data_IF_009302381492
#
_entry.id   IF_009302381492
#
_cell.length_a   1.000
_cell.length_b   1.000
_cell.length_c   1.000
_cell.angle_alpha   90.00
_cell.angle_beta   90.00
_cell.angle_gamma   90.00
#
_symmetry.space_group_name_H-M   'P 1'
#
loop_
_entity.id
_entity.type
_entity.pdbx_description
1 polymer ?
#
# COMPACT_ATOMS: atom_id res chain seq x y z
N UNK A 1 1.15 -17.97 -21.48
CA UNK A 1 2.23 -18.64 -20.96
C UNK A 1 2.23 -19.89 -21.26
N UNK A 2 2.96 -20.44 -22.51
CA UNK A 2 2.96 -22.10 -22.75
C UNK A 2 4.33 -22.43 -22.76
N UNK A 3 4.61 -23.34 -21.84
CA UNK A 3 5.80 -23.50 -21.40
C UNK A 3 6.04 -25.05 -22.34
N UNK A 4 7.49 -25.03 -23.21
CA UNK A 4 7.65 -25.69 -23.85
C UNK A 4 8.07 -26.94 -23.60
N UNK A 5 8.11 -28.11 -24.61
CA UNK A 5 8.28 -29.68 -23.82
C UNK A 5 10.03 -29.30 -23.14
N UNK A 6 10.85 -28.85 -23.83
CA UNK A 6 11.70 -28.82 -22.72
C UNK A 6 12.00 -27.95 -21.67
N UNK A 7 10.99 -27.61 -21.49
CA UNK A 7 10.77 -26.65 -19.95
C UNK A 7 10.32 -27.15 -19.47
N UNK A 8 9.49 -28.40 -19.33
CA UNK A 8 8.47 -29.30 -19.07
C UNK A 8 9.71 -30.62 -18.45
N UNK A 9 10.45 -31.16 -19.34
CA UNK A 9 11.77 -31.94 -18.80
C UNK A 9 12.24 -31.61 -17.93
N UNK A 10 12.83 -30.07 -17.91
CA UNK A 10 13.28 -29.70 -16.72
C UNK A 10 12.49 -29.41 -15.49
N UNK A 11 11.70 -28.93 -15.46
CA UNK A 11 10.41 -29.58 -14.53
C UNK A 11 10.59 -30.53 -13.53
N UNK A 12 10.49 -31.43 -14.37
CA UNK A 12 10.14 -33.17 -14.44
C UNK A 12 11.01 -33.61 -13.77
N UNK A 13 12.41 -33.34 -14.26
CA UNK A 13 13.95 -32.87 -13.48
C UNK A 13 14.08 -32.96 -11.85
N UNK A 14 13.50 -31.31 -11.81
CA UNK A 14 13.33 -30.49 -10.58
C UNK A 14 12.85 -31.20 -9.66
N UNK A 15 10.90 -31.57 -10.15
CA UNK A 15 10.48 -32.13 -9.17
C UNK A 15 10.82 -33.57 -8.80
N UNK A 16 11.76 -34.35 -9.37
CA UNK A 16 12.06 -35.55 -9.59
C UNK A 16 12.81 -35.83 -8.04
N UNK A 17 13.84 -34.81 -7.99
CA UNK A 17 15.21 -34.67 -7.41
C UNK A 17 14.69 -33.72 -5.70
N UNK A 18 13.84 -32.59 -6.40
CA UNK A 18 12.98 -32.62 -5.18
C UNK A 18 11.68 -32.63 -5.04
N UNK A 19 11.13 -32.38 -3.52
CA UNK A 19 9.39 -32.25 -3.67
C UNK A 19 8.73 -31.28 -4.52
N UNK A 20 7.84 -30.95 -4.06
CA UNK A 20 6.65 -29.96 -4.91
C UNK A 20 7.32 -28.92 -4.27
N UNK A 21 7.26 -28.69 -3.22
CA UNK A 21 7.37 -27.25 -2.04
C UNK A 21 8.78 -26.61 -2.10
N UNK A 22 9.51 -27.72 -2.31
CA UNK A 22 11.28 -27.45 -2.34
C UNK A 22 11.97 -26.55 -3.92
N UNK A 23 10.88 -27.68 -5.15
CA UNK A 23 11.28 -27.28 -6.28
C UNK A 23 10.55 -25.85 -6.96
N UNK A 24 9.15 -25.59 -6.31
CA UNK A 24 8.74 -24.10 -6.21
C UNK A 24 10.18 -22.71 -5.48
N UNK A 25 10.45 -23.40 -4.65
CA UNK A 25 11.57 -22.72 -4.13
C UNK A 25 12.63 -21.93 -4.99
N UNK A 26 13.16 -23.41 -5.37
CA UNK A 26 14.29 -23.28 -6.00
C UNK A 26 14.22 -22.62 -7.51
N UNK A 27 13.00 -23.02 -7.81
CA UNK A 27 12.62 -21.80 -8.88
C UNK A 27 12.74 -20.44 -8.66
N UNK A 28 11.87 -20.03 -7.30
CA UNK A 28 11.65 -18.82 -7.30
C UNK A 28 12.85 -17.94 -6.88
N UNK A 29 14.04 -18.29 -6.43
CA UNK A 29 15.14 -18.42 -5.94
C UNK A 29 15.83 -17.71 -7.37
N UNK A 30 15.58 -18.64 -7.96
CA UNK A 30 16.15 -18.55 -9.71
C UNK A 30 15.83 -17.12 -10.68
N UNK A 31 14.64 -16.53 -10.00
CA UNK A 31 14.09 -16.12 -10.84
C UNK A 31 13.52 -16.28 -11.99
N UNK A 32 12.60 -17.57 -12.28
CA UNK A 32 12.16 -18.72 -12.95
C UNK A 32 10.69 -18.32 -13.13
N UNK A 33 10.58 -17.12 -11.94
CA UNK A 33 8.96 -16.81 -11.57
C UNK A 33 8.93 -15.65 -11.99
N UNK A 34 8.91 -14.71 -13.11
CA UNK A 34 8.36 -12.67 -13.72
C UNK A 34 7.27 -13.31 -12.49
N UNK A 35 6.97 -12.63 -11.57
CA UNK A 35 6.43 -11.73 -11.05
C UNK A 35 5.68 -10.36 -11.87
N UNK A 36 4.41 -10.28 -11.44
CA UNK A 36 4.00 -8.54 -12.36
C UNK A 36 4.70 -7.77 -11.20
N UNK A 37 5.65 -7.16 -11.97
CA UNK A 37 6.42 -5.84 -11.34
C UNK A 37 5.58 -4.81 -10.42
N UNK A 38 5.61 -4.93 -9.29
CA UNK A 38 5.15 -4.16 -8.49
C UNK A 38 5.73 -2.88 -8.18
N UNK A 39 4.85 -1.85 -8.25
CA UNK A 39 4.70 -0.90 -8.44
C UNK A 39 5.79 -0.31 -6.88
N UNK A 40 7.07 0.53 -6.75
CA UNK A 40 7.52 0.81 -5.47
C UNK A 40 6.54 1.39 -4.58
N UNK A 41 6.86 1.43 -3.42
CA UNK A 41 5.78 1.83 -2.13
C UNK A 41 6.65 2.72 -1.69
N UNK A 42 6.55 4.21 -1.76
CA UNK A 42 7.70 5.35 -0.67
C UNK A 42 7.36 4.85 0.27
N UNK A 43 8.85 5.11 1.00
CA UNK A 43 9.00 4.96 2.39
C UNK A 43 8.54 6.54 2.50
N UNK A 44 7.44 7.00 2.89
CA UNK A 44 6.96 8.33 3.39
C UNK A 44 6.11 8.08 4.10
N UNK A 45 5.80 8.84 5.22
CA UNK A 45 4.47 9.10 6.10
C UNK A 45 4.41 10.32 5.75
N UNK A 46 2.61 10.60 6.17
CA UNK A 46 2.61 12.21 6.51
C UNK A 46 2.48 12.53 8.00
N UNK A 47 3.27 13.48 8.12
CA UNK A 47 3.59 14.21 8.98
C UNK A 47 2.59 15.76 8.86
N UNK A 48 1.87 16.13 9.58
CA UNK A 48 0.74 17.27 9.40
C UNK A 48 1.63 18.29 10.19
N UNK A 49 2.61 18.08 11.37
CA UNK A 49 3.23 19.33 11.87
C UNK A 49 4.18 19.92 10.82
N UNK A 50 4.68 19.09 9.79
CA UNK A 50 6.08 19.59 8.44
C UNK A 50 5.26 19.56 7.43
N UNK A 51 3.82 19.99 7.61
CA UNK A 51 3.06 19.95 6.25
C UNK A 51 2.72 21.21 5.63
N UNK A 52 2.65 22.02 6.75
CA UNK A 52 2.68 23.53 6.12
C UNK A 52 0.66 23.89 6.04
N UNK A 53 0.57 24.89 7.24
CA UNK A 53 -1.15 25.53 6.38
C UNK A 53 -1.71 25.56 5.41
N UNK A 54 -0.94 26.39 4.72
CA UNK A 54 -1.27 26.93 3.39
C UNK A 54 -1.61 25.02 2.29
N UNK A 55 -0.96 24.56 2.44
CA UNK A 55 -0.54 22.95 1.94
C UNK A 55 -1.64 22.12 2.12
N UNK A 56 -2.04 21.92 3.48
CA UNK A 56 -2.93 21.82 4.04
C UNK A 56 -4.64 21.77 3.74
N UNK A 57 -5.12 22.74 3.37
CA UNK A 57 -5.92 23.34 3.13
C UNK A 57 -6.28 22.89 1.67
N UNK A 58 -5.47 23.24 1.05
CA UNK A 58 -5.07 22.71 -0.78
C UNK A 58 -5.36 21.55 -0.97
N UNK A 59 -4.85 20.53 0.05
CA UNK A 59 -5.03 19.04 -0.40
C UNK A 59 -6.22 18.31 0.41
N UNK A 60 -6.49 18.78 1.75
CA UNK A 60 -7.71 18.20 2.02
C UNK A 60 -9.11 19.46 2.89
N UNK A 61 -9.02 19.94 2.26
CA UNK A 61 -9.80 21.35 2.44
C UNK A 61 -9.90 22.11 4.01
N UNK A 62 -9.33 21.19 5.12
CA UNK A 62 -8.82 22.07 6.21
C UNK A 62 -7.40 22.17 6.18
N UNK A 63 -7.17 23.22 7.42
CA UNK A 63 -5.79 23.08 7.66
C UNK A 63 -5.17 22.56 8.54
N UNK A 64 -3.68 21.91 9.31
CA UNK A 64 -3.62 21.34 10.08
C UNK A 64 -4.49 20.89 11.65
N UNK A 65 -4.47 22.37 11.98
CA UNK A 65 -5.60 22.11 12.86
C UNK A 65 -6.93 22.04 13.11
N UNK A 66 -7.41 22.13 11.25
CA UNK A 66 -8.72 21.57 11.32
C UNK A 66 -8.99 20.12 11.19
N UNK A 67 -8.00 19.48 10.74
CA UNK A 67 -7.56 18.19 10.79
C UNK A 67 -7.85 17.54 11.83
N UNK A 68 -6.86 17.92 12.64
CA UNK A 68 -6.32 17.67 13.88
C UNK A 68 -7.48 17.90 15.12
N UNK A 69 -8.59 18.78 14.90
CA UNK A 69 -9.66 18.76 15.56
C UNK A 69 -10.90 17.74 15.17
N UNK A 70 -10.86 17.93 13.52
CA UNK A 70 -11.98 16.57 13.27
C UNK A 70 -11.70 15.24 13.76
N UNK A 71 -10.37 14.59 14.10
CA UNK A 71 -9.61 13.76 14.41
C UNK A 71 -10.97 13.70 15.81
N UNK A 72 -10.61 14.36 16.86
CA UNK A 72 -11.02 14.48 18.04
C UNK A 72 -12.44 14.52 18.11
N UNK A 73 -13.38 15.43 17.11
CA UNK A 73 -14.82 15.46 17.29
C UNK A 73 -15.24 14.36 16.44
N UNK A 74 -14.39 13.39 15.68
CA UNK A 74 -14.99 11.94 15.36
C UNK A 74 -14.79 10.72 16.09
N UNK A 75 -13.67 11.10 17.32
CA UNK A 75 -13.75 9.58 17.93
C UNK A 75 -12.70 8.75 17.57
N UNK A 76 -11.53 9.52 16.66
CA UNK A 76 -10.77 8.45 16.31
C UNK A 76 -9.91 7.59 17.00
N UNK A 77 -9.25 6.13 17.11
CA UNK A 77 -8.32 6.30 18.41
C UNK A 77 -6.88 6.58 17.35
N UNK A 78 -6.38 6.40 18.27
CA UNK A 78 -4.43 7.38 18.11
C UNK A 78 -4.47 6.29 16.85
N UNK A 79 -4.21 5.36 16.62
CA UNK A 79 -3.54 4.92 15.83
C UNK A 79 -5.09 3.52 15.04
N UNK A 80 -5.47 3.96 13.90
CA UNK A 80 -6.51 3.24 13.32
C UNK A 80 -5.89 1.82 12.24
N UNK A 81 -6.42 0.76 12.86
CA UNK A 81 -5.85 -0.65 12.43
C UNK A 81 -6.93 -1.20 11.77
N UNK A 82 -6.77 -1.70 10.10
CA UNK A 82 -7.61 -2.23 9.27
C UNK A 82 -7.89 -3.68 9.91
N UNK A 83 -8.90 -4.32 9.34
CA UNK A 83 -8.73 -5.60 9.28
C UNK A 83 -7.58 -6.45 9.00
N UNK A 84 -7.22 -6.04 7.43
CA UNK A 84 -6.12 -6.80 7.17
C UNK A 84 -4.54 -6.18 7.47
N UNK A 85 -4.67 -5.71 8.69
CA UNK A 85 -3.38 -5.41 9.47
C UNK A 85 -2.48 -4.12 9.37
N UNK A 86 -3.26 -2.94 8.13
CA UNK A 86 -2.57 -2.24 8.36
C UNK A 86 -3.14 -0.56 8.89
N UNK A 87 -1.59 -0.58 9.08
CA UNK A 87 -1.62 0.58 10.87
C UNK A 87 -1.68 2.19 10.33
N UNK A 88 -1.66 2.82 10.68
CA UNK A 88 -1.68 4.53 10.22
C UNK A 88 -2.34 5.12 11.89
N UNK A 89 -1.65 6.43 11.88
CA UNK A 89 -1.92 7.23 12.83
C UNK A 89 -3.48 7.77 12.34
N UNK A 90 -4.70 8.09 13.32
CA UNK A 90 -5.57 8.76 12.96
C UNK A 90 -5.99 10.04 12.06
N UNK A 91 -4.76 10.74 12.29
CA UNK A 91 -4.67 12.25 11.25
C UNK A 91 -4.31 11.48 10.31
N UNK A 92 -3.32 10.70 9.94
CA UNK A 92 -3.10 10.19 8.46
C UNK A 92 -4.55 9.27 8.05
N UNK A 93 -5.18 8.93 8.64
CA UNK A 93 -6.45 7.74 8.44
C UNK A 93 -7.44 9.18 7.63
N UNK A 94 -7.46 10.02 8.84
CA UNK A 94 -8.24 11.13 8.07
C UNK A 94 -8.16 11.92 6.89
N UNK A 95 -6.76 12.17 7.11
CA UNK A 95 -5.97 13.00 6.16
C UNK A 95 -6.39 11.99 4.39
N UNK A 96 -6.08 10.96 4.42
CA UNK A 96 -5.99 9.82 3.10
C UNK A 96 -8.06 10.18 2.92
N UNK A 97 -8.81 9.98 3.95
CA UNK A 97 -9.72 10.21 3.41
C UNK A 97 -10.74 11.18 2.92
N UNK A 98 -10.30 12.87 3.60
CA UNK A 98 -10.34 14.00 2.99
C UNK A 98 -9.80 14.60 1.68
N UNK A 99 -8.52 13.84 1.40
CA UNK A 99 -7.56 13.99 -0.04
C UNK A 99 -8.77 12.71 -1.11
N UNK A 100 -9.44 11.58 -0.43
CA UNK A 100 -10.14 10.73 -1.45
C UNK A 100 -11.71 11.98 -1.98
N UNK A 101 -11.95 12.83 -0.69
CA UNK A 101 -13.32 13.51 -0.92
C UNK A 101 -12.63 14.77 -1.71
N UNK A 102 -11.96 15.16 -1.72
CA UNK A 102 -11.21 16.65 -2.32
C UNK A 102 -11.77 16.70 -3.65
N UNK A 103 -11.60 15.77 -4.45
CA UNK A 103 -11.61 16.01 -6.27
C UNK A 103 -11.72 14.09 -6.45
N UNK A 104 -11.94 13.31 -7.30
CA UNK A 104 -11.11 12.44 -8.10
C UNK A 104 -9.67 12.18 -8.37
N UNK A 105 -9.22 11.13 -7.39
CA UNK A 105 -8.07 10.86 -7.42
C UNK A 105 -7.72 9.36 -7.57
N UNK A 106 -6.44 9.26 -8.05
CA UNK A 106 -6.42 7.67 -8.58
C UNK A 106 -5.46 7.48 -6.88
N UNK A 107 -5.67 5.89 -6.31
CA UNK A 107 -5.47 5.81 -4.83
C UNK A 107 -3.68 5.54 -5.29
N UNK A 108 -3.19 5.43 -6.85
CA UNK A 108 -1.86 5.60 -6.97
C UNK A 108 -1.22 6.65 -7.17
N UNK A 109 -2.22 7.97 -7.46
CA UNK A 109 -0.99 9.17 -7.14
C UNK A 109 -1.44 9.35 -5.75
N UNK A 110 -2.00 8.63 -5.16
CA UNK A 110 -1.99 9.48 -3.40
C UNK A 110 -0.40 8.05 -3.02
N UNK A 111 -0.11 7.56 -3.47
CA UNK A 111 0.82 6.47 -3.07
C UNK A 111 1.96 7.39 -2.54
N UNK A 112 2.66 8.11 -3.03
CA UNK A 112 3.70 8.84 -3.01
C UNK A 112 3.26 9.60 -1.93
N UNK A 113 2.52 10.31 -1.66
CA UNK A 113 1.75 11.44 -0.75
C UNK A 113 2.21 10.21 0.82
N UNK A 114 1.17 9.50 0.50
CA UNK A 114 0.81 8.79 2.10
C UNK A 114 2.67 7.95 2.31
N UNK A 115 2.82 7.36 1.26
CA UNK A 115 3.54 5.98 1.34
C UNK A 115 2.80 4.61 1.43
N UNK A 116 1.66 4.79 1.35
CA UNK A 116 1.16 3.25 1.24
C UNK A 116 0.60 2.44 0.34
N UNK A 117 0.26 1.29 -0.05
CA UNK A 117 -0.28 1.13 -1.20
C UNK A 117 -1.35 1.17 -1.64
N UNK A 118 -1.81 1.26 -3.27
CA UNK A 118 -3.36 1.00 -3.17
C UNK A 118 -4.02 0.40 -2.93
N UNK A 119 -3.72 -1.03 -2.01
CA UNK A 119 -4.84 -2.10 -1.79
C UNK A 119 -5.19 -1.52 0.31
N UNK A 120 -4.18 -0.93 0.96
CA UNK A 120 -3.70 -0.05 1.98
C UNK A 120 -4.58 1.15 2.11
N UNK A 121 -4.01 1.91 0.88
CA UNK A 121 -5.11 3.16 0.66
C UNK A 121 -6.86 3.34 0.48
N UNK A 122 -7.17 2.09 -0.51
CA UNK A 122 -8.54 1.50 -0.12
C UNK A 122 -9.03 1.22 0.97
N UNK A 123 -8.09 0.27 1.82
CA UNK A 123 -8.82 -0.03 2.57
C UNK A 123 -8.91 0.60 4.03
N UNK A 124 -7.96 1.84 4.28
CA UNK A 124 -7.92 2.93 5.36
C UNK A 124 -9.17 3.80 4.60
N UNK A 125 -10.58 3.19 5.66
CA UNK A 125 -11.98 4.00 5.60
C UNK A 125 -12.55 3.79 6.64
N UNK A 126 -12.23 4.95 7.55
CA UNK A 126 -13.19 5.15 8.81
C UNK A 126 -14.29 4.66 8.89
#
# INVERSE_FOLDING_TARGET
>A
MQLSQADALELLGLQAALNEADSWLVMQEAGLFDGPERPLIPDVRLDLDTYGYANAVKAFRFDVHGISLLVRLCGLPDTVITEAGDRCLAEEALAVMLHRLSYPRRLHDMMDKFGRSTPALSRIFL
#
